data_IF_115735889213
#
_entry.id   IF_115735889213
#
_cell.length_a   1.000
_cell.length_b   1.000
_cell.length_c   1.000
_cell.angle_alpha   90.00
_cell.angle_beta   90.00
_cell.angle_gamma   90.00
#
_symmetry.space_group_name_H-M   'P 1'
#
loop_
_entity.id
_entity.type
_entity.pdbx_description
1 polymer ?
#
# COMPACT_ATOMS: atom_id res chain seq x y z
N UNK A 1 -1.79 -3.63 23.90
CA UNK A 1 -2.89 -4.16 23.10
C UNK A 1 -2.49 -3.68 21.81
N UNK A 2 -1.37 -4.21 21.08
CA UNK A 2 -0.86 -3.95 19.64
C UNK A 2 -1.48 -4.62 18.63
N UNK A 3 -2.10 -3.38 17.49
CA UNK A 3 -3.09 -3.59 16.66
C UNK A 3 -2.04 -4.88 15.76
N UNK A 4 -1.88 -5.61 16.07
CA UNK A 4 -2.06 -6.91 15.44
C UNK A 4 -3.09 -7.43 14.20
N UNK A 5 -3.90 -6.72 14.56
CA UNK A 5 -5.27 -7.51 13.87
C UNK A 5 -4.85 -6.55 12.34
N UNK A 6 -5.17 -7.60 11.49
CA UNK A 6 -5.21 -7.80 10.12
C UNK A 6 -4.14 -7.86 9.18
N UNK A 7 -2.48 -8.20 9.18
CA UNK A 7 -1.88 -8.03 8.23
C UNK A 7 -2.16 -9.54 7.72
N UNK A 8 -2.78 -10.72 8.44
CA UNK A 8 -2.84 -12.19 7.77
C UNK A 8 -4.06 -12.43 6.75
N UNK A 9 -5.07 -11.04 6.43
CA UNK A 9 -5.71 -10.87 5.41
C UNK A 9 -5.69 -10.10 4.47
N UNK A 10 -4.46 -9.58 4.26
CA UNK A 10 -4.08 -8.61 3.61
C UNK A 10 -4.05 -9.80 1.68
N UNK A 11 -5.34 -9.17 0.84
CA UNK A 11 -5.57 -9.76 -0.21
C UNK A 11 -4.16 -9.86 -1.26
N UNK A 12 -3.68 -10.88 -1.62
CA UNK A 12 -2.42 -11.12 -2.95
C UNK A 12 -2.78 -9.65 -3.66
N UNK A 13 -3.51 -9.46 -4.26
CA UNK A 13 -4.21 -8.30 -5.26
C UNK A 13 -5.53 -7.56 -4.17
N UNK A 14 -5.10 -6.21 -5.07
CA UNK A 14 -6.13 -5.55 -4.42
C UNK A 14 -6.53 -4.09 -5.03
N UNK A 15 -7.66 -3.56 -4.66
CA UNK A 15 -7.39 -2.36 -5.20
C UNK A 15 -7.52 -1.44 -3.78
N UNK A 16 -6.62 -0.19 -3.95
CA UNK A 16 -6.51 0.50 -3.02
C UNK A 16 -6.80 2.31 -3.34
N UNK A 17 -7.88 2.75 -2.15
CA UNK A 17 -8.42 3.88 -2.33
C UNK A 17 -7.76 4.79 -1.51
N UNK A 18 -6.92 6.03 -1.69
CA UNK A 18 -6.57 6.62 -0.73
C UNK A 18 -6.74 8.12 -0.98
N UNK A 19 -6.57 9.42 0.10
CA UNK A 19 -5.93 10.53 -0.62
C UNK A 19 -4.69 10.77 -0.74
N UNK A 20 -4.38 11.28 -2.22
CA UNK A 20 -2.78 11.53 -2.23
C UNK A 20 -2.80 13.11 -2.58
N UNK A 21 -1.64 13.61 -1.02
CA UNK A 21 -1.50 14.85 -1.07
C UNK A 21 -1.01 15.57 -2.30
N UNK A 22 -0.27 14.94 -3.25
CA UNK A 22 0.41 15.45 -4.43
C UNK A 22 -0.52 16.01 -5.56
N UNK A 23 -1.60 15.00 -5.21
CA UNK A 23 -2.46 15.16 -6.25
C UNK A 23 -4.03 16.22 -5.86
N UNK A 24 -4.23 16.28 -4.30
CA UNK A 24 -4.95 16.40 -3.77
C UNK A 24 -6.15 16.30 -3.74
N UNK A 25 -6.33 14.97 -4.38
CA UNK A 25 -8.12 13.99 -4.20
C UNK A 25 -7.91 12.20 -4.08
N UNK A 26 -8.23 11.79 -3.93
CA UNK A 26 -8.66 10.81 -3.47
C UNK A 26 -8.53 9.77 -4.82
N UNK A 27 -7.57 9.16 -5.02
CA UNK A 27 -7.25 8.70 -6.13
C UNK A 27 -7.22 6.37 -5.78
N UNK A 28 -7.52 6.14 -6.86
CA UNK A 28 -7.61 4.39 -6.79
C UNK A 28 -6.34 3.81 -7.15
N UNK A 29 -6.09 2.99 -6.79
CA UNK A 29 -4.70 2.10 -7.54
C UNK A 29 -4.66 0.79 -7.38
N UNK A 30 -4.34 -0.58 -8.33
CA UNK A 30 -4.10 -1.34 -7.88
C UNK A 30 -2.55 -1.96 -7.54
N UNK A 31 -2.84 -2.84 -6.61
CA UNK A 31 -1.52 -2.97 -5.78
C UNK A 31 -1.31 -4.62 -5.97
N UNK A 32 -0.14 -5.17 -5.31
CA UNK A 32 0.36 -6.40 -4.53
C UNK A 32 0.95 -5.88 -3.36
N UNK A 33 0.36 -7.14 -2.58
CA UNK A 33 0.71 -7.30 -1.50
C UNK A 33 2.46 -7.54 -0.87
N UNK A 34 2.82 -8.91 -2.21
CA UNK A 34 3.80 -9.01 -2.70
C UNK A 34 4.15 -8.39 -4.07
N UNK A 35 5.74 -8.41 -3.78
CA UNK A 35 6.62 -7.84 -5.12
C UNK A 35 6.58 -9.05 -6.22
N UNK A 36 6.24 -8.51 -7.47
CA UNK A 36 5.98 -9.96 -8.23
C UNK A 36 7.23 -10.30 -8.65
N UNK A 37 7.01 -11.98 -8.04
CA UNK A 37 8.33 -13.21 -8.79
C UNK A 37 9.23 -12.62 -7.65
N UNK A 38 8.71 -12.62 -6.15
CA UNK A 38 9.67 -12.39 -5.45
C UNK A 38 8.99 -12.71 -4.08
N UNK A 39 9.80 -12.75 -2.73
CA UNK A 39 8.64 -13.12 -1.49
C UNK A 39 8.92 -11.68 -1.04
N UNK A 40 9.44 -10.76 -1.41
CA UNK A 40 9.17 -9.01 -0.85
C UNK A 40 8.13 -8.87 -0.59
N UNK A 41 7.43 -8.88 0.78
CA UNK A 41 6.08 -8.38 1.17
C UNK A 41 5.74 -6.74 1.08
N UNK A 42 4.81 -6.20 1.34
CA UNK A 42 4.43 -4.75 1.60
C UNK A 42 4.48 -4.60 3.14
N UNK A 43 4.48 -3.58 3.86
CA UNK A 43 4.47 -3.26 5.25
C UNK A 43 3.46 -2.02 5.86
N UNK A 44 2.78 -2.22 6.75
CA UNK A 44 1.75 -1.59 7.11
C UNK A 44 2.61 -1.60 8.76
N UNK A 45 2.27 -0.10 8.88
CA UNK A 45 3.36 0.70 10.39
C UNK A 45 2.33 1.96 10.82
N UNK A 46 2.68 2.00 11.68
CA UNK A 46 2.70 3.77 12.73
C UNK A 46 3.61 4.16 12.66
N UNK A 47 3.74 5.27 12.04
CA UNK A 47 4.34 6.65 11.43
C UNK A 47 4.42 7.31 12.85
N UNK A 48 6.07 7.71 12.83
CA UNK A 48 5.97 8.44 14.31
C UNK A 48 5.19 9.87 14.69
N UNK A 49 4.83 9.91 13.36
CA UNK A 49 3.25 11.20 13.48
C UNK A 49 1.95 10.82 13.96
N UNK A 50 1.89 9.49 14.37
CA UNK A 50 0.63 8.87 14.39
C UNK A 50 -0.34 8.63 13.26
N UNK A 51 0.79 8.54 12.08
CA UNK A 51 -0.25 8.29 10.58
C UNK A 51 0.03 6.76 10.10
N UNK A 52 -1.21 6.34 10.09
CA UNK A 52 -0.85 4.41 9.70
C UNK A 52 -0.51 4.80 8.20
N UNK A 53 0.71 4.23 7.80
CA UNK A 53 0.80 3.84 6.47
C UNK A 53 1.13 2.57 5.90
N UNK A 54 0.33 2.28 4.54
CA UNK A 54 0.79 1.56 3.92
C UNK A 54 1.52 0.90 2.32
N UNK A 55 2.47 0.40 3.07
CA UNK A 55 3.48 0.45 1.92
C UNK A 55 2.97 -1.01 0.80
N UNK A 56 2.66 -0.81 -0.56
CA UNK A 56 2.35 -2.05 -1.56
C UNK A 56 2.95 -1.50 -2.83
N UNK A 57 2.73 -3.13 -3.64
CA UNK A 57 3.56 -2.79 -5.40
C UNK A 57 2.60 -2.48 -6.08
N UNK A 58 3.05 -1.23 -6.65
CA UNK A 58 1.76 -0.83 -7.67
C UNK A 58 1.43 -1.65 -8.97
N UNK A 59 1.37 -1.85 -9.66
CA UNK A 59 0.43 -2.65 -10.55
C UNK A 59 0.82 -1.55 -11.98
N UNK A 60 0.63 -0.59 -11.78
CA UNK A 60 0.77 0.57 -13.11
C UNK A 60 1.73 1.81 -12.80
N UNK A 61 2.36 1.99 -11.61
CA UNK A 61 2.91 2.79 -10.99
C UNK A 61 4.20 2.81 -12.41
N UNK A 62 4.91 4.08 -13.01
CA UNK A 62 5.75 3.99 -13.33
C UNK A 62 7.19 3.33 -12.56
N UNK A 63 8.18 2.63 -12.84
CA UNK A 63 9.15 2.44 -11.97
C UNK A 63 9.99 3.52 -11.64
N UNK A 64 10.57 3.40 -10.48
CA UNK A 64 11.54 4.54 -10.12
C UNK A 64 13.52 4.44 -10.31
N UNK A 65 14.10 4.88 -10.16
CA UNK A 65 15.38 4.75 -11.03
C UNK A 65 16.25 3.16 -10.36
N UNK A 66 15.26 2.64 -9.57
CA UNK A 66 15.85 1.57 -9.04
C UNK A 66 14.80 0.13 -9.59
N UNK A 67 13.81 0.57 -10.57
CA UNK A 67 12.83 -0.58 -11.20
C UNK A 67 11.68 -0.61 -10.01
N UNK A 68 11.63 0.20 -9.08
CA UNK A 68 10.73 -0.34 -7.87
C UNK A 68 9.41 0.55 -8.26
N UNK A 69 8.38 -0.30 -7.52
CA UNK A 69 7.00 0.37 -7.81
C UNK A 69 6.21 0.31 -6.90
N UNK A 70 7.15 0.35 -5.86
CA UNK A 70 6.47 0.79 -4.36
C UNK A 70 5.69 2.00 -4.22
N UNK A 71 4.68 2.09 -3.48
CA UNK A 71 3.61 3.09 -3.11
C UNK A 71 3.54 3.13 -1.68
N UNK A 72 2.86 4.25 -1.23
CA UNK A 72 3.26 4.28 0.34
C UNK A 72 1.44 4.84 0.12
N UNK A 73 0.35 4.22 0.76
CA UNK A 73 -1.31 5.06 1.16
C UNK A 73 -0.78 5.42 2.69
N UNK A 74 -1.25 6.70 2.98
CA UNK A 74 -1.53 7.19 4.20
C UNK A 74 -2.97 6.87 4.87
N UNK A 75 -3.22 6.99 6.14
CA UNK A 75 -4.83 7.05 6.31
C UNK A 75 -5.58 8.42 6.14
N UNK A 76 -6.51 8.80 5.39
CA UNK A 76 -7.67 7.45 5.27
C UNK A 76 -7.22 6.67 4.20
N UNK A 77 -7.39 5.53 4.35
CA UNK A 77 -7.18 4.58 3.17
C UNK A 77 -8.16 2.99 3.02
N UNK A 78 -8.88 2.93 2.26
CA UNK A 78 -9.59 1.29 2.20
C UNK A 78 -8.77 0.60 0.92
N UNK A 79 -8.69 -0.44 1.70
CA UNK A 79 -8.24 -2.02 0.89
C UNK A 79 -9.65 -2.92 0.53
N UNK A 80 -9.75 -3.36 -0.92
CA UNK A 80 -10.97 -4.27 -1.23
C UNK A 80 -9.82 -5.17 -2.07
N UNK A 81 -10.31 -6.75 -2.10
CA UNK A 81 -9.47 -7.56 -2.49
C UNK A 81 -10.02 -7.93 -4.10
N UNK A 82 -9.60 -7.93 -5.08
CA UNK A 82 -10.07 -8.19 -6.48
C UNK A 82 -9.56 -10.09 -6.90
#
# INVERSE_FOLDING_TARGET
MTHETQLSKIPSSFKITYYADKHQKFIERYGYWTKPNTDITGKCFLSSKGQICFIYWDKHAEPDANGNKWRMAKNPFRVEAI
#
